data_IF_514360059423
#
_entry.id   IF_514360059423
#
_cell.length_a   1.000
_cell.length_b   1.000
_cell.length_c   1.000
_cell.angle_alpha   90.00
_cell.angle_beta   90.00
_cell.angle_gamma   90.00
#
_symmetry.space_group_name_H-M   'P 1'
#
loop_
_entity.id
_entity.type
_entity.pdbx_description
1 polymer ?
#
# COMPACT_ATOMS: atom_id res chain seq x y z
N UNK A 1 27.59 21.98 19.96
CA UNK A 1 28.76 21.18 19.94
C UNK A 1 28.07 19.45 20.46
N UNK A 2 27.74 18.32 20.54
CA UNK A 2 27.40 17.63 21.57
C UNK A 2 28.60 16.59 21.36
N UNK A 3 29.30 15.78 22.21
CA UNK A 3 29.95 14.50 22.16
C UNK A 3 29.38 13.97 21.80
N UNK A 4 29.69 13.15 20.04
CA UNK A 4 28.96 11.81 19.47
C UNK A 4 28.77 10.76 20.08
N UNK A 5 29.56 10.81 21.06
CA UNK A 5 29.36 9.25 22.38
C UNK A 5 28.50 9.53 22.86
N UNK A 6 28.27 10.22 23.42
CA UNK A 6 26.77 10.41 24.50
C UNK A 6 25.36 10.70 23.90
N UNK A 7 25.66 11.19 22.45
CA UNK A 7 24.57 10.81 21.53
C UNK A 7 23.94 9.56 21.22
N UNK A 8 22.58 9.63 21.19
CA UNK A 8 22.51 8.30 20.75
C UNK A 8 22.26 7.80 19.35
N UNK A 9 22.49 8.82 18.40
CA UNK A 9 22.72 8.50 17.04
C UNK A 9 23.97 9.46 16.49
N UNK A 10 25.51 9.64 16.98
CA UNK A 10 26.57 10.23 17.02
C UNK A 10 26.27 11.01 16.13
N UNK A 11 25.59 12.16 16.71
CA UNK A 11 25.65 13.36 15.94
C UNK A 11 26.61 14.09 16.22
N UNK A 12 27.07 15.50 15.88
CA UNK A 12 28.30 16.20 15.76
C UNK A 12 27.50 17.11 16.56
N UNK A 13 26.80 18.09 16.29
CA UNK A 13 25.58 18.56 16.72
C UNK A 13 24.00 18.87 16.64
N UNK A 14 23.78 19.55 17.89
CA UNK A 14 22.37 19.80 17.91
C UNK A 14 22.12 21.40 18.21
N UNK A 15 20.59 21.78 17.96
CA UNK A 15 19.88 23.19 17.68
C UNK A 15 20.10 23.87 16.22
N UNK A 16 19.81 24.68 16.32
CA UNK A 16 19.19 25.53 15.15
C UNK A 16 20.22 26.88 14.94
N UNK A 17 20.78 27.19 13.79
CA UNK A 17 20.47 28.70 13.49
C UNK A 17 20.28 29.30 12.01
N UNK A 18 19.76 30.32 11.84
CA UNK A 18 19.26 30.87 10.50
C UNK A 18 19.94 30.57 9.31
N UNK A 19 21.33 30.77 9.83
CA UNK A 19 22.45 30.09 9.01
C UNK A 19 22.55 28.99 8.03
N UNK A 20 21.68 27.76 8.63
CA UNK A 20 21.87 26.65 8.51
C UNK A 20 21.20 25.97 7.48
N UNK A 21 21.62 25.05 5.88
CA UNK A 21 21.09 24.95 5.02
C UNK A 21 19.85 23.82 5.96
N UNK A 22 18.58 23.60 5.07
CA UNK A 22 17.84 22.54 5.57
C UNK A 22 18.01 21.33 5.64
N UNK A 23 19.18 21.14 4.79
CA UNK A 23 19.64 19.37 5.55
C UNK A 23 20.50 19.15 6.37
N UNK A 24 21.42 20.23 6.63
CA UNK A 24 22.21 20.79 8.15
C UNK A 24 21.17 20.90 9.39
N UNK A 25 19.85 21.35 9.11
CA UNK A 25 19.03 21.39 10.05
C UNK A 25 18.50 20.22 10.09
N UNK A 26 17.79 19.81 9.12
CA UNK A 26 17.64 18.22 9.13
C UNK A 26 18.17 17.18 10.09
N UNK A 27 19.19 17.03 9.59
CA UNK A 27 20.34 15.94 10.20
C UNK A 27 20.95 16.93 11.66
N UNK A 28 20.44 18.40 12.08
CA UNK A 28 20.90 18.33 13.74
C UNK A 28 19.58 18.45 14.21
N UNK A 29 18.05 18.03 13.67
CA UNK A 29 16.92 17.80 14.31
C UNK A 29 16.50 15.69 14.30
N UNK A 30 17.41 15.22 13.53
CA UNK A 30 17.24 13.84 13.43
C UNK A 30 18.08 13.31 14.22
N UNK A 31 17.15 13.79 15.63
CA UNK A 31 17.30 12.88 16.96
C UNK A 31 16.60 11.89 17.29
N UNK A 32 16.80 11.49 18.63
CA UNK A 32 16.17 10.64 19.67
C UNK A 32 14.92 11.07 20.22
N UNK A 33 13.72 10.80 20.25
CA UNK A 33 12.63 11.56 20.33
C UNK A 33 11.51 10.44 21.01
N UNK A 34 10.94 10.51 22.62
CA UNK A 34 10.69 10.18 23.33
C UNK A 34 8.83 10.24 22.34
N UNK A 35 8.78 8.92 21.68
CA UNK A 35 7.26 8.78 20.61
C UNK A 35 6.51 8.11 21.20
N UNK A 36 5.29 8.58 21.19
CA UNK A 36 3.97 7.49 21.79
C UNK A 36 3.15 6.57 20.64
N UNK A 37 2.50 5.87 20.50
CA UNK A 37 1.62 5.40 19.45
C UNK A 37 1.40 5.90 18.80
N UNK A 38 0.99 6.84 18.97
CA UNK A 38 0.00 7.76 17.56
C UNK A 38 0.71 8.38 16.92
N UNK A 39 2.35 8.65 17.09
CA UNK A 39 3.29 9.09 15.89
C UNK A 39 3.46 8.10 15.11
N UNK A 40 2.85 6.63 15.16
CA UNK A 40 3.34 6.13 14.34
C UNK A 40 2.09 6.06 13.00
N UNK A 41 1.25 7.03 13.26
CA UNK A 41 -0.04 7.39 12.40
C UNK A 41 0.01 8.64 11.82
N UNK A 42 0.97 9.38 12.05
CA UNK A 42 1.55 10.70 11.27
C UNK A 42 2.24 10.42 10.41
N UNK A 43 1.79 11.75 9.27
CA UNK A 43 2.30 11.89 7.88
C UNK A 43 3.28 12.67 7.71
N UNK A 44 3.73 13.82 8.85
CA UNK A 44 4.41 15.12 8.76
C UNK A 44 5.09 15.41 10.47
N UNK A 45 6.20 16.18 10.15
CA UNK A 45 6.60 16.67 11.47
C UNK A 45 6.90 17.82 11.26
N UNK A 46 6.69 18.55 12.04
CA UNK A 46 7.41 20.21 12.77
C UNK A 46 8.33 20.20 13.35
N UNK A 47 9.48 20.87 12.96
CA UNK A 47 10.55 21.21 13.42
C UNK A 47 10.76 22.37 14.14
N UNK A 48 10.33 22.75 15.86
CA UNK A 48 10.10 24.68 15.35
C UNK A 48 11.45 24.82 16.74
N UNK A 49 11.71 25.49 16.76
CA UNK A 49 12.93 26.92 17.45
C UNK A 49 12.50 28.14 18.07
N UNK A 50 12.82 28.94 19.21
CA UNK A 50 11.71 29.39 19.95
C UNK A 50 10.30 30.07 19.18
N UNK A 51 9.69 28.66 19.51
CA UNK A 51 7.94 28.88 19.17
C UNK A 51 7.79 28.87 17.52
N UNK A 52 8.64 28.84 16.69
CA UNK A 52 8.50 29.21 14.82
C UNK A 52 9.24 28.13 14.52
N UNK A 53 8.36 27.55 13.45
CA UNK A 53 8.48 26.96 12.23
C UNK A 53 9.78 27.06 12.15
N UNK A 54 10.38 26.12 11.92
CA UNK A 54 11.71 25.77 11.01
C UNK A 54 12.21 24.94 10.19
N UNK A 55 11.10 23.83 10.29
CA UNK A 55 11.37 22.71 9.02
C UNK A 55 10.22 21.94 9.47
N UNK A 56 9.76 21.61 8.01
CA UNK A 56 8.40 20.51 7.75
C UNK A 56 9.00 19.47 7.19
N UNK A 57 8.72 17.77 7.53
CA UNK A 57 8.79 16.89 6.88
C UNK A 57 8.59 15.83 7.13
N UNK A 58 7.79 15.53 5.57
CA UNK A 58 7.47 13.94 5.71
C UNK A 58 7.85 12.94 6.52
N UNK A 59 6.79 12.52 6.91
CA UNK A 59 7.56 10.78 7.83
C UNK A 59 7.45 9.97 6.95
N UNK A 60 8.35 8.99 6.82
CA UNK A 60 8.80 8.03 5.96
C UNK A 60 8.47 6.85 6.66
N UNK A 61 9.29 7.11 7.84
CA UNK A 61 9.14 5.82 8.76
C UNK A 61 9.49 6.41 9.82
N UNK A 62 9.33 5.67 11.34
CA UNK A 62 9.89 5.88 12.78
C UNK A 62 10.50 4.70 13.12
N UNK A 63 11.62 4.83 13.11
CA UNK A 63 12.25 3.24 13.69
C UNK A 63 12.73 3.35 15.00
N UNK A 64 12.70 2.25 16.38
CA UNK A 64 13.08 2.49 17.39
C UNK A 64 14.60 2.80 17.42
N UNK A 65 15.13 3.08 18.06
CA UNK A 65 17.07 3.39 18.51
C UNK A 65 17.33 2.65 18.89
N UNK A 66 17.88 1.22 17.98
CA UNK A 66 18.54 0.25 18.26
C UNK A 66 19.99 0.47 18.57
N UNK A 67 20.39 1.02 19.78
CA UNK A 67 21.89 1.43 20.26
C UNK A 67 21.87 0.68 21.71
N UNK A 68 22.83 -0.44 21.70
CA UNK A 68 23.24 -1.39 22.80
C UNK A 68 24.58 -0.01 22.98
N UNK A 69 24.33 0.54 23.72
CA UNK A 69 25.50 1.35 24.75
C UNK A 69 25.27 0.39 25.76
N UNK A 70 26.88 -0.38 25.87
CA UNK A 70 26.46 -1.64 27.54
C UNK A 70 26.52 -0.39 28.69
N UNK A 71 25.89 -0.39 29.18
CA UNK A 71 25.43 -0.25 30.65
C UNK A 71 24.26 0.90 30.34
N UNK A 72 23.49 1.33 29.32
CA UNK A 72 22.09 2.44 29.29
C UNK A 72 21.26 1.22 29.10
N UNK A 73 20.11 1.21 29.78
CA UNK A 73 18.33 0.95 29.76
C UNK A 73 18.06 1.03 27.93
N UNK A 74 17.48 -0.12 27.49
CA UNK A 74 17.02 0.67 26.08
C UNK A 74 16.42 1.77 26.30
N UNK A 75 16.22 2.50 25.26
CA UNK A 75 15.40 4.21 25.32
C UNK A 75 14.50 3.95 24.39
N UNK A 76 13.30 4.07 25.08
CA UNK A 76 11.89 3.84 24.53
C UNK A 76 11.83 5.30 23.55
N UNK A 77 13.29 5.35 22.33
CA UNK A 77 13.47 6.52 21.91
C UNK A 77 13.17 6.09 20.51
N UNK A 78 12.34 7.23 19.44
CA UNK A 78 12.53 6.60 18.23
C UNK A 78 13.35 7.59 17.45
N UNK A 79 13.33 6.94 16.21
CA UNK A 79 14.05 8.30 15.12
C UNK A 79 13.30 8.67 13.86
N UNK A 80 12.86 9.88 13.65
CA UNK A 80 11.94 10.29 12.46
C UNK A 80 12.71 10.56 11.33
N UNK A 81 12.34 9.00 10.43
CA UNK A 81 12.80 9.20 8.82
C UNK A 81 11.98 10.03 7.74
N UNK A 82 12.64 10.49 7.09
CA UNK A 82 11.69 11.30 5.77
C UNK A 82 12.07 12.21 5.10
N UNK A 83 11.58 12.53 4.37
CA UNK A 83 12.10 14.06 3.00
C UNK A 83 11.81 15.41 3.97
N UNK A 84 12.79 16.33 3.75
CA UNK A 84 12.37 17.72 3.35
C UNK A 84 11.27 18.18 3.00
N UNK A 85 9.93 19.06 3.27
CA UNK A 85 9.11 20.06 2.69
C UNK A 85 9.59 20.80 2.16
N UNK A 86 9.70 21.65 1.16
CA UNK A 86 9.92 22.70 0.25
C UNK A 86 8.57 23.78 -0.05
N UNK A 87 8.83 25.16 -0.09
CA UNK A 87 7.99 25.77 -0.67
C UNK A 87 6.87 25.17 -1.97
N UNK A 88 5.75 25.39 -1.93
CA UNK A 88 4.89 24.48 -3.14
C UNK A 88 3.93 24.24 -1.89
N UNK A 89 4.75 23.04 -1.08
CA UNK A 89 3.68 21.95 -0.01
C UNK A 89 2.68 22.64 0.53
N UNK A 90 1.74 22.70 1.28
CA UNK A 90 0.59 23.03 2.00
C UNK A 90 0.70 23.05 3.07
N UNK A 91 1.69 22.17 4.08
CA UNK A 91 2.26 22.26 5.04
C UNK A 91 3.54 22.57 5.81
N UNK A 92 4.24 22.83 4.01
CA UNK A 92 5.56 23.85 4.44
C UNK A 92 5.02 25.36 4.69
N UNK A 93 4.14 25.58 3.46
CA UNK A 93 3.40 26.96 3.31
C UNK A 93 3.03 27.41 4.67
N UNK A 94 1.60 26.27 5.16
CA UNK A 94 1.41 27.00 6.47
C UNK A 94 1.90 26.88 7.98
N UNK A 95 3.14 26.06 7.62
CA UNK A 95 3.71 25.63 9.25
C UNK A 95 5.36 26.54 8.85
N UNK A 96 6.00 26.40 7.94
CA UNK A 96 7.45 26.87 8.41
C UNK A 96 7.74 28.43 7.94
N UNK A 97 8.15 29.42 8.95
CA UNK A 97 8.55 30.56 9.20
C UNK A 97 7.38 31.19 9.88
N UNK A 98 6.07 30.41 10.73
CA UNK A 98 4.99 30.90 11.13
C UNK A 98 5.21 30.71 12.78
N UNK A 99 4.30 31.34 13.79
CA UNK A 99 4.17 30.67 15.10
C UNK A 99 4.37 29.11 15.27
N UNK A 100 4.48 28.60 15.88
CA UNK A 100 3.68 26.85 16.36
C UNK A 100 2.08 26.84 17.06
N UNK A 101 2.17 26.10 15.79
CA UNK A 101 0.52 25.94 16.33
C UNK A 101 0.20 25.51 17.62
N UNK A 102 1.49 24.62 18.53
CA UNK A 102 1.30 24.36 19.88
C UNK A 102 2.20 24.75 20.30
N UNK A 103 1.52 25.46 21.80
CA UNK A 103 2.23 26.28 23.23
C UNK A 103 3.51 25.27 23.65
N UNK A 104 4.19 25.81 24.22
CA UNK A 104 5.60 25.45 24.96
C UNK A 104 5.12 24.12 25.97
N UNK A 105 5.22 23.41 25.77
CA UNK A 105 5.18 22.58 26.92
C UNK A 105 6.81 21.00 27.45
N UNK A 106 6.08 20.51 28.68
CA UNK A 106 7.43 19.68 28.93
C UNK A 106 7.81 18.14 28.18
N UNK A 107 7.50 18.08 27.44
CA UNK A 107 7.76 16.69 26.23
C UNK A 107 8.21 17.90 24.95
N UNK A 108 8.73 17.46 24.38
CA UNK A 108 9.43 18.77 23.22
C UNK A 108 8.14 18.13 21.89
N UNK A 109 7.56 16.97 22.16
CA UNK A 109 6.93 16.59 21.40
C UNK A 109 5.29 16.89 20.99
N UNK A 110 4.87 17.05 20.56
CA UNK A 110 3.08 17.21 20.31
C UNK A 110 2.58 17.09 19.16
N UNK A 111 0.98 17.00 19.18
CA UNK A 111 0.63 16.49 18.35
C UNK A 111 -0.82 17.54 17.99
N UNK A 112 -0.94 18.00 16.77
CA UNK A 112 -1.75 18.74 16.20
C UNK A 112 -2.27 18.74 15.08
N UNK A 113 -3.87 18.55 14.81
CA UNK A 113 -4.87 18.48 14.11
C UNK A 113 -4.77 19.87 12.49
N UNK A 114 -3.68 18.99 11.83
CA UNK A 114 -3.81 20.40 11.10
C UNK A 114 -4.79 20.37 9.68
N UNK A 115 -5.19 21.21 9.75
CA UNK A 115 -6.22 21.23 8.50
C UNK A 115 -5.51 20.90 7.40
N UNK A 116 -4.59 21.41 6.76
CA UNK A 116 -4.05 20.77 5.33
C UNK A 116 -3.93 19.67 5.21
N UNK A 117 -4.21 18.30 6.18
CA UNK A 117 -3.95 17.33 5.92
C UNK A 117 -5.43 16.46 5.90
N UNK A 118 -6.41 17.65 5.74
CA UNK A 118 -7.48 16.75 5.80
C UNK A 118 -7.85 16.39 4.21
N UNK A 119 -8.66 15.39 4.20
CA UNK A 119 -8.95 14.93 2.85
C UNK A 119 -10.16 14.72 2.46
N UNK A 120 -10.70 15.57 1.47
CA UNK A 120 -12.53 15.52 1.35
C UNK A 120 -13.10 13.63 1.43
N UNK A 121 -13.76 13.46 2.09
CA UNK A 121 -14.41 12.45 2.05
C UNK A 121 -14.86 11.66 0.62
N UNK A 122 -14.63 10.21 0.73
CA UNK A 122 -14.47 9.49 -0.69
C UNK A 122 -15.79 9.19 -0.98
N UNK A 123 -16.82 9.52 0.03
CA UNK A 123 -18.22 9.12 -0.64
C UNK A 123 -18.97 10.15 -0.93
N UNK A 124 -18.03 11.20 -1.28
CA UNK A 124 -18.97 12.78 -1.94
C UNK A 124 -19.52 13.55 -1.32
N UNK A 125 -19.75 13.16 0.13
CA UNK A 125 -20.51 14.29 0.98
C UNK A 125 -19.96 15.93 0.87
N UNK A 126 -18.65 16.37 0.41
CA UNK A 126 -17.96 17.59 1.37
C UNK A 126 -17.47 17.33 2.45
N UNK A 127 -17.59 16.46 3.36
CA UNK A 127 -17.08 16.50 4.27
C UNK A 127 -15.46 16.32 4.42
N UNK A 128 -14.88 16.38 5.29
CA UNK A 128 -13.47 16.09 5.37
C UNK A 128 -13.00 14.77 6.49
N UNK A 129 -12.47 14.20 5.91
CA UNK A 129 -11.42 13.03 6.89
C UNK A 129 -10.22 13.43 7.19
N UNK A 130 -9.78 13.10 8.73
CA UNK A 130 -8.43 12.83 9.30
C UNK A 130 -7.27 12.50 8.54
N UNK A 131 -6.50 12.84 7.90
CA UNK A 131 -5.22 11.83 7.50
C UNK A 131 -5.11 10.40 7.66
N UNK A 132 -5.17 9.68 6.64
CA UNK A 132 -4.89 8.25 6.80
C UNK A 132 -6.52 7.47 6.63
N UNK A 133 -7.71 8.38 6.54
CA UNK A 133 -9.01 7.83 6.67
C UNK A 133 -9.59 8.62 5.12
N UNK A 134 -9.83 7.50 4.62
CA UNK A 134 -10.40 7.53 2.93
C UNK A 134 -12.27 8.09 2.95
N UNK A 135 -12.41 7.88 4.18
CA UNK A 135 -13.74 7.88 4.69
C UNK A 135 -14.35 8.03 6.14
N UNK A 136 -15.42 9.63 6.36
CA UNK A 136 -15.78 9.42 7.70
C UNK A 136 -16.40 8.45 8.21
N UNK A 137 -16.68 7.74 9.26
CA UNK A 137 -17.16 6.86 9.73
C UNK A 137 -18.42 5.97 9.40
N UNK A 138 -18.53 5.31 8.94
CA UNK A 138 -19.62 4.54 8.18
C UNK A 138 -20.34 5.36 6.56
N UNK A 139 -19.76 5.83 6.52
CA UNK A 139 -19.77 6.93 5.11
C UNK A 139 -19.21 5.90 3.81
N UNK A 140 -18.30 4.83 4.12
CA UNK A 140 -18.03 4.06 3.10
C UNK A 140 -18.88 2.43 2.94
N UNK A 141 -19.72 2.22 3.87
CA UNK A 141 -21.10 1.93 3.36
C UNK A 141 -22.39 2.47 2.67
N UNK A 142 -22.26 3.46 3.40
CA UNK A 142 -23.06 4.67 2.67
C UNK A 142 -22.83 4.49 1.06
N UNK A 143 -21.56 4.79 0.96
CA UNK A 143 -21.14 4.94 -0.51
C UNK A 143 -21.51 3.84 -1.37
N UNK A 144 -20.59 2.68 -0.99
CA UNK A 144 -21.12 1.23 -1.80
C UNK A 144 -22.39 1.18 -2.04
N UNK A 145 -23.41 1.45 -1.00
CA UNK A 145 -24.72 1.06 -1.17
C UNK A 145 -25.58 1.56 -1.99
N UNK A 146 -25.10 3.33 -2.04
CA UNK A 146 -25.67 3.64 -3.08
C UNK A 146 -25.07 3.60 -3.96
N UNK A 147 -23.54 3.30 -4.47
CA UNK A 147 -23.40 2.63 -6.07
C UNK A 147 -23.78 1.91 -6.22
N UNK A 148 -24.26 0.57 -5.88
CA UNK A 148 -24.98 -0.74 -6.04
C UNK A 148 -26.90 -0.32 -6.40
N UNK A 149 -26.80 0.76 -5.62
CA UNK A 149 -28.62 1.46 -6.04
C UNK A 149 -28.72 1.60 -7.28
N UNK A 150 -27.05 2.35 -7.78
CA UNK A 150 -27.74 3.22 -9.10
C UNK A 150 -27.25 2.20 -10.08
N UNK A 151 -26.88 0.74 -9.76
CA UNK A 151 -26.65 -0.71 -10.96
C UNK A 151 -28.10 -1.41 -10.78
N UNK A 152 -28.62 -1.07 -9.51
CA UNK A 152 -30.18 -2.05 -9.50
C UNK A 152 -29.43 -2.34 -8.02
N UNK A 153 -29.58 -3.79 -8.03
CA UNK A 153 -29.49 -4.56 -7.32
C UNK A 153 -28.15 -5.64 -6.59
N UNK A 154 -27.96 -6.19 -5.45
CA UNK A 154 -26.69 -6.16 -5.63
C UNK A 154 -25.67 -7.38 -6.16
N UNK A 155 -26.59 -8.13 -6.84
CA UNK A 155 -26.49 -9.11 -7.31
C UNK A 155 -25.62 -8.01 -8.76
N UNK A 156 -26.79 -7.31 -9.39
CA UNK A 156 -25.84 -6.35 -10.54
C UNK A 156 -25.28 -5.58 -10.52
N UNK A 157 -24.74 -5.41 -9.41
CA UNK A 157 -23.20 -4.94 -9.02
C UNK A 157 -22.09 -5.83 -8.43
N UNK A 158 -22.61 -7.21 -8.34
CA UNK A 158 -21.26 -8.16 -8.30
C UNK A 158 -21.49 -8.89 -9.79
N UNK A 159 -22.20 -8.71 -10.88
CA UNK A 159 -22.19 -9.00 -12.05
C UNK A 159 -21.20 -8.09 -13.06
N UNK A 160 -21.34 -6.97 -12.51
CA UNK A 160 -21.10 -5.80 -13.11
C UNK A 160 -19.24 -5.69 -12.54
N UNK A 161 -19.21 -5.54 -11.07
CA UNK A 161 -17.91 -6.01 -10.86
C UNK A 161 -16.75 -7.07 -11.33
N UNK A 162 -17.27 -8.14 -11.54
CA UNK A 162 -16.87 -9.55 -12.12
C UNK A 162 -16.75 -9.29 -13.58
N UNK A 163 -17.38 -8.52 -14.47
CA UNK A 163 -17.55 -8.01 -15.40
C UNK A 163 -16.45 -6.99 -16.01
N UNK A 164 -16.05 -6.38 -14.87
CA UNK A 164 -15.07 -5.34 -15.19
C UNK A 164 -13.58 -5.89 -14.60
N UNK A 165 -13.88 -6.34 -13.60
CA UNK A 165 -12.26 -7.00 -13.28
C UNK A 165 -12.19 -8.35 -13.33
N UNK A 166 -12.80 -8.84 -14.95
CA UNK A 166 -12.66 -10.24 -15.21
C UNK A 166 -12.90 -11.04 -14.34
N UNK A 167 -13.66 -11.08 -13.60
CA UNK A 167 -14.40 -12.06 -12.25
C UNK A 167 -14.57 -13.36 -13.26
N UNK A 168 -14.02 -14.36 -12.75
CA UNK A 168 -13.51 -15.67 -13.16
C UNK A 168 -12.76 -15.81 -13.98
N UNK A 169 -11.81 -16.06 -13.90
CA UNK A 169 -10.23 -16.92 -14.21
C UNK A 169 -10.70 -17.57 -15.58
N UNK A 170 -10.46 -16.78 -16.69
CA UNK A 170 -10.84 -17.28 -17.61
C UNK A 170 -9.49 -18.53 -18.35
N UNK A 171 -8.69 -18.49 -17.63
CA UNK A 171 -7.71 -19.54 -17.65
C UNK A 171 -7.34 -20.76 -17.32
N UNK A 172 -8.36 -21.23 -16.89
CA UNK A 172 -8.76 -22.64 -16.24
C UNK A 172 -9.94 -23.50 -16.48
N UNK A 173 -11.03 -23.42 -17.15
CA UNK A 173 -12.09 -23.96 -17.56
C UNK A 173 -12.76 -24.07 -18.69
N UNK A 174 -11.59 -23.78 -19.69
CA UNK A 174 -11.41 -24.52 -20.93
C UNK A 174 -11.21 -25.77 -21.36
N UNK A 175 -12.00 -26.67 -22.27
CA UNK A 175 -11.81 -27.81 -23.14
C UNK A 175 -11.23 -27.16 -24.06
N UNK A 176 -9.80 -28.01 -24.72
CA UNK A 176 -9.58 -27.62 -26.33
C UNK A 176 -9.21 -29.23 -27.29
N UNK A 177 -10.49 -28.86 -28.69
CA UNK A 177 -10.10 -30.18 -29.30
C UNK A 177 -8.76 -30.11 -30.07
N UNK A 178 -7.47 -31.04 -30.03
CA UNK A 178 -6.57 -31.07 -30.91
C UNK A 178 -6.24 -30.20 -31.90
N UNK A 179 -5.73 -29.59 -32.03
CA UNK A 179 -4.93 -28.96 -33.33
C UNK A 179 -3.50 -28.75 -33.96
N UNK A 180 -3.51 -28.80 -35.29
CA UNK A 180 -1.90 -29.40 -35.60
C UNK A 180 -0.92 -28.21 -35.32
N UNK A 181 0.18 -28.74 -34.90
CA UNK A 181 1.39 -27.43 -34.87
C UNK A 181 1.55 -26.15 -35.41
N UNK A 182 1.42 -27.08 -36.71
CA UNK A 182 1.76 -25.64 -37.98
C UNK A 182 0.57 -25.32 -38.52
N UNK A 183 -0.66 -25.41 -38.41
CA UNK A 183 -1.82 -24.05 -38.64
C UNK A 183 -3.10 -24.15 -37.77
N UNK A 184 -2.96 -24.67 -37.08
CA UNK A 184 -4.04 -24.09 -36.09
C UNK A 184 -5.13 -25.08 -36.51
N UNK A 185 -4.85 -25.91 -37.47
CA UNK A 185 -6.60 -26.33 -37.88
C UNK A 185 -6.76 -27.81 -36.81
N UNK A 186 -7.73 -27.89 -36.93
CA UNK A 186 -8.66 -28.94 -35.78
C UNK A 186 -8.04 -30.37 -36.71
N UNK A 187 -7.51 -31.41 -35.87
CA UNK A 187 -7.16 -32.64 -36.24
C UNK A 187 -8.25 -33.74 -36.39
N UNK A 188 -9.60 -33.45 -35.94
CA UNK A 188 -10.53 -34.43 -35.63
C UNK A 188 -10.39 -35.53 -34.68
N UNK A 189 -9.54 -35.49 -34.05
CA UNK A 189 -9.50 -36.22 -32.65
C UNK A 189 -10.45 -35.58 -31.49
N UNK A 190 -10.72 -36.59 -30.88
CA UNK A 190 -11.53 -36.01 -29.26
C UNK A 190 -10.86 -35.30 -29.18
N UNK A 191 -11.89 -34.42 -28.31
CA UNK A 191 -11.01 -33.01 -27.51
C UNK A 191 -10.47 -33.92 -26.27
N UNK A 192 -9.07 -33.31 -25.92
CA UNK A 192 -8.41 -33.64 -25.37
C UNK A 192 -8.39 -32.78 -23.87
N UNK A 193 -9.09 -32.60 -22.99
CA UNK A 193 -8.77 -31.96 -21.25
C UNK A 193 -7.21 -31.92 -21.60
N UNK A 194 -7.23 -30.36 -21.85
CA UNK A 194 -5.64 -29.93 -21.11
C UNK A 194 -5.40 -30.68 -19.60
N UNK A 195 -6.21 -30.50 -19.23
CA UNK A 195 -6.35 -30.80 -17.50
C UNK A 195 -6.10 -32.59 -17.80
N UNK A 196 -5.92 -33.24 -16.88
CA UNK A 196 -6.18 -35.26 -16.71
C UNK A 196 -7.30 -34.76 -15.85
N UNK A 197 -8.20 -35.60 -15.68
CA UNK A 197 -9.18 -35.44 -15.00
C UNK A 197 -9.03 -35.64 -13.55
N UNK A 198 -7.37 -36.19 -13.22
CA UNK A 198 -7.05 -35.63 -11.80
C UNK A 198 -6.35 -35.15 -11.52
N UNK A 199 -6.46 -33.66 -12.39
CA UNK A 199 -6.12 -32.49 -11.92
C UNK A 199 -6.28 -31.41 -11.25
N UNK A 200 -5.81 -30.87 -9.84
CA UNK A 200 -6.23 -30.32 -8.56
C UNK A 200 -6.41 -28.64 -8.92
N UNK A 201 -6.52 -28.67 -10.23
CA UNK A 201 -6.98 -26.66 -10.19
C UNK A 201 -8.81 -26.85 -10.70
N UNK A 202 -9.14 -27.75 -10.43
CA UNK A 202 -10.72 -27.49 -10.44
C UNK A 202 -11.31 -26.75 -8.89
N UNK A 203 -12.11 -25.54 -8.61
CA UNK A 203 -12.31 -25.37 -7.34
C UNK A 203 -13.36 -26.27 -6.72
N UNK A 204 -13.20 -27.28 -5.65
CA UNK A 204 -14.13 -27.22 -5.23
C UNK A 204 -14.63 -26.97 -3.60
N UNK A 205 -16.30 -26.74 -3.55
CA UNK A 205 -16.51 -26.50 -2.31
C UNK A 205 -15.95 -27.95 -1.19
N UNK A 206 -16.57 -27.54 0.45
CA UNK A 206 -16.00 -28.52 1.30
C UNK A 206 -16.69 -29.84 1.39
N UNK A 207 -17.37 -29.76 0.26
CA UNK A 207 -18.63 -31.01 -0.21
C UNK A 207 -17.48 -31.68 -1.38
N UNK A 208 -16.59 -31.10 -2.18
CA UNK A 208 -15.90 -31.99 -2.75
C UNK A 208 -16.68 -31.22 -4.88
N UNK A 209 -17.98 -31.08 -4.52
CA UNK A 209 -18.55 -30.17 -5.60
C UNK A 209 -17.40 -29.49 -6.57
N UNK A 210 -17.84 -29.37 -7.95
CA UNK A 210 -16.75 -29.04 -8.65
C UNK A 210 -17.54 -27.13 -8.91
N UNK A 211 -17.31 -26.06 -8.13
CA UNK A 211 -17.71 -24.79 -8.27
C UNK A 211 -17.48 -24.23 -9.47
N UNK A 212 -16.90 -24.65 -10.94
CA UNK A 212 -16.37 -24.21 -12.19
C UNK A 212 -16.96 -25.31 -12.88
N UNK A 213 -18.39 -25.30 -13.74
CA UNK A 213 -18.45 -26.41 -15.36
C UNK A 213 -17.08 -26.31 -15.84
N UNK A 214 -16.70 -27.19 -16.52
CA UNK A 214 -15.59 -27.01 -17.77
C UNK A 214 -16.57 -27.09 -18.83
N UNK A 215 -16.18 -26.06 -20.31
CA UNK A 215 -16.72 -25.90 -21.44
C UNK A 215 -15.96 -26.06 -22.44
N UNK A 216 -16.51 -25.98 -23.19
CA UNK A 216 -15.23 -26.20 -24.76
C UNK A 216 -14.82 -24.74 -24.76
N UNK A 217 -13.77 -24.58 -25.20
CA UNK A 217 -13.21 -23.29 -25.69
C UNK A 217 -13.47 -22.71 -26.89
N UNK A 218 -13.49 -21.24 -27.05
CA UNK A 218 -14.25 -20.73 -28.68
C UNK A 218 -12.94 -20.79 -29.05
N UNK A 219 -12.89 -20.49 -30.13
CA UNK A 219 -11.46 -20.84 -31.06
C UNK A 219 -10.88 -19.12 -30.97
N UNK A 220 -11.68 -18.08 -30.34
CA UNK A 220 -11.12 -16.91 -29.91
C UNK A 220 -10.58 -16.99 -28.70
N UNK A 221 -10.88 -17.56 -27.69
CA UNK A 221 -10.24 -18.14 -26.71
C UNK A 221 -8.81 -19.29 -26.61
N UNK A 222 -9.02 -19.98 -27.74
CA UNK A 222 -7.82 -21.15 -27.91
C UNK A 222 -6.59 -20.70 -28.34
N UNK A 223 -6.25 -19.23 -28.91
CA UNK A 223 -5.43 -18.53 -29.22
C UNK A 223 -4.84 -17.16 -28.38
N UNK A 224 -5.95 -16.68 -27.66
CA UNK A 224 -5.93 -15.96 -26.50
C UNK A 224 -5.16 -15.96 -25.47
N UNK A 225 -5.94 -17.29 -25.10
CA UNK A 225 -5.17 -17.86 -23.44
C UNK A 225 -4.43 -18.31 -23.32
N UNK A 226 -3.12 -18.15 -22.09
CA UNK A 226 -1.63 -18.80 -21.92
C UNK A 226 -1.93 -19.97 -21.61
N UNK A 227 -1.10 -21.13 -22.09
CA UNK A 227 -0.94 -22.49 -22.08
C UNK A 227 -0.33 -22.80 -20.06
N UNK A 228 -0.99 -23.74 -19.52
CA UNK A 228 -1.25 -23.44 -18.09
C UNK A 228 0.50 -23.92 -17.72
N UNK A 229 1.32 -23.54 -16.58
CA UNK A 229 2.64 -23.29 -16.69
C UNK A 229 3.10 -25.04 -15.87
N UNK A 230 2.00 -25.86 -15.43
CA UNK A 230 2.23 -27.26 -15.23
C UNK A 230 2.19 -27.69 -16.58
N UNK A 231 1.69 -27.63 -17.56
CA UNK A 231 0.85 -28.43 -19.08
C UNK A 231 2.35 -28.10 -19.68
N UNK A 232 2.89 -26.77 -19.90
CA UNK A 232 4.21 -26.29 -20.02
C UNK A 232 5.25 -27.21 -19.75
N UNK A 233 5.69 -27.34 -18.65
CA UNK A 233 6.82 -28.26 -17.96
C UNK A 233 6.53 -30.12 -18.06
N UNK A 234 5.18 -30.08 -18.03
CA UNK A 234 4.80 -31.80 -18.49
C UNK A 234 5.13 -31.99 -20.24
N UNK A 235 4.62 -30.97 -20.77
CA UNK A 235 4.50 -31.01 -22.39
C UNK A 235 5.72 -31.72 -22.99
N UNK A 236 6.86 -30.50 -22.22
CA UNK A 236 8.09 -30.52 -22.33
C UNK A 236 8.99 -31.65 -21.90
N UNK A 237 8.85 -32.33 -20.89
CA UNK A 237 8.89 -33.77 -20.03
C UNK A 237 8.12 -34.70 -21.38
N UNK A 238 7.52 -34.64 -21.95
CA UNK A 238 7.11 -35.85 -22.78
C UNK A 238 7.43 -35.78 -24.37
N UNK A 239 7.96 -34.67 -24.52
CA UNK A 239 8.85 -34.20 -25.94
C UNK A 239 10.15 -35.03 -25.66
N UNK A 240 11.01 -34.44 -24.65
CA UNK A 240 12.30 -35.03 -24.36
C UNK A 240 12.17 -36.49 -24.04
N UNK A 241 11.16 -37.74 -23.88
CA UNK A 241 11.10 -38.91 -23.82
C UNK A 241 10.42 -39.54 -24.93
N UNK A 242 10.45 -38.73 -26.01
CA UNK A 242 10.35 -39.60 -27.53
C UNK A 242 11.96 -39.51 -28.26
#
# INVERSE_FOLDING_TARGET
MIDPSEDDLGRDRIGYSETMSPMALYDASHGAWHLGERAHRENFALVTFDSTGVLAIRIDRIEPVSGMVEGRESSRRSVIHGAILTTGHPIHDAYVGKPSPIPPQRNPVGYYDAPEEHAPCQCGCGGQTPTGKDFITGHDQTALHDRVRQLGTVRDFIEWFDRVRGGYWPDINVIFEPVTLVDGTPTGESARLRHRLDCTHLYTDDSGRILNKPRIATREEIVSLRPCKSCIANSAKAATAR
#
